data_IF_820729575428
#
_entry.id   IF_820729575428
#
_cell.length_a   1.000
_cell.length_b   1.000
_cell.length_c   1.000
_cell.angle_alpha   90.00
_cell.angle_beta   90.00
_cell.angle_gamma   90.00
#
_symmetry.space_group_name_H-M   'P 1'
#
loop_
_entity.id
_entity.type
_entity.pdbx_description
1 polymer ?
#
# COMPACT_ATOMS: atom_id res chain seq x y z
N UNK A 1 29.49 -15.04 45.55
CA UNK A 1 27.87 -13.75 45.24
C UNK A 1 28.85 -12.76 44.41
N UNK A 2 28.36 -12.35 43.44
CA UNK A 2 26.84 -12.34 42.64
C UNK A 2 26.85 -12.68 41.17
N UNK A 3 26.58 -13.48 40.67
CA UNK A 3 25.98 -13.53 38.95
C UNK A 3 24.06 -13.06 39.67
N UNK A 4 23.85 -11.88 38.38
CA UNK A 4 23.08 -11.65 38.08
C UNK A 4 22.63 -10.65 37.30
N UNK A 5 22.44 -9.63 36.32
CA UNK A 5 21.10 -10.57 35.10
C UNK A 5 21.68 -9.85 34.19
N UNK A 6 21.26 -10.11 33.05
CA UNK A 6 20.59 -10.20 31.68
C UNK A 6 19.90 -8.76 31.83
N UNK A 7 20.18 -7.80 31.19
CA UNK A 7 19.53 -6.77 30.15
C UNK A 7 19.19 -6.37 28.96
N UNK A 8 18.88 -7.31 28.15
CA UNK A 8 19.13 -7.05 26.79
C UNK A 8 17.79 -5.63 26.37
N UNK A 9 18.24 -4.38 25.51
CA UNK A 9 17.86 -3.50 25.39
C UNK A 9 15.99 -3.78 25.36
N UNK A 10 15.29 -3.00 26.32
CA UNK A 10 13.76 -2.84 25.56
C UNK A 10 13.74 -1.66 24.44
N UNK A 11 14.31 -2.82 23.10
CA UNK A 11 13.77 -2.24 22.46
C UNK A 11 12.16 -1.73 21.97
N UNK A 12 11.70 -0.77 22.59
CA UNK A 12 10.43 -0.41 22.48
C UNK A 12 9.57 -1.30 21.86
N UNK A 13 8.93 -2.06 21.82
CA UNK A 13 7.64 -2.49 20.70
C UNK A 13 7.51 -0.86 19.54
N UNK A 14 8.21 -0.82 18.97
CA UNK A 14 8.02 0.51 17.82
C UNK A 14 7.35 -0.43 17.06
N UNK A 15 5.86 -0.13 16.96
CA UNK A 15 4.92 -0.82 16.72
C UNK A 15 5.18 -0.48 15.07
N UNK A 16 5.32 -1.70 14.44
CA UNK A 16 6.04 -2.35 13.42
C UNK A 16 5.29 -2.09 12.70
N UNK A 17 4.73 -0.75 11.86
CA UNK A 17 3.67 -0.35 10.76
C UNK A 17 3.99 -0.74 9.48
N UNK A 18 3.16 -2.19 9.06
CA UNK A 18 3.90 -2.41 7.73
C UNK A 18 3.32 -1.26 6.82
N UNK A 19 4.01 -0.32 5.51
CA UNK A 19 3.32 -0.05 4.71
C UNK A 19 3.61 -0.78 3.31
N UNK A 20 2.38 -1.47 3.09
CA UNK A 20 2.40 -2.26 1.73
C UNK A 20 1.74 -1.05 0.82
N UNK A 21 2.31 -0.66 -0.32
CA UNK A 21 1.79 -0.57 -1.87
C UNK A 21 1.79 -1.11 -3.04
N UNK A 22 0.29 -1.02 -3.25
CA UNK A 22 -0.03 -2.23 -4.17
C UNK A 22 -0.28 -0.63 -5.67
N UNK A 23 0.14 -1.16 -6.52
CA UNK A 23 -0.24 -0.60 -7.73
C UNK A 23 -0.84 -1.37 -8.56
N UNK A 24 -1.93 -1.22 -9.04
CA UNK A 24 -2.75 -1.63 -10.09
C UNK A 24 -2.75 -1.22 -11.39
N UNK A 25 -1.94 -1.80 -12.07
CA UNK A 25 -1.52 -1.50 -13.84
C UNK A 25 -2.61 -2.52 -14.47
N UNK A 26 -3.42 -1.68 -15.42
CA UNK A 26 -4.09 -2.40 -16.66
C UNK A 26 -4.06 -1.89 -17.55
N UNK A 27 -3.88 -2.63 -18.86
CA UNK A 27 -4.77 -2.00 -20.16
C UNK A 27 -6.19 -1.27 -20.46
N UNK A 28 -6.90 -1.78 -19.35
CA UNK A 28 -8.66 -1.21 -19.27
C UNK A 28 -9.03 -0.52 -18.20
N UNK A 29 -9.86 0.99 -18.20
CA UNK A 29 -9.70 1.63 -17.55
C UNK A 29 -10.71 1.45 -16.48
N UNK A 30 -11.85 1.00 -16.85
CA UNK A 30 -13.00 0.59 -16.79
C UNK A 30 -13.10 -0.73 -15.78
N UNK A 31 -12.64 -1.45 -16.26
CA UNK A 31 -11.90 -2.74 -15.37
C UNK A 31 -11.09 -2.55 -13.67
N UNK A 32 -10.39 -1.40 -14.46
CA UNK A 32 -9.60 -0.89 -13.14
C UNK A 32 -10.14 0.35 -11.89
N UNK A 33 -10.76 0.79 -12.60
CA UNK A 33 -11.63 1.00 -11.57
C UNK A 33 -12.63 0.22 -10.80
N UNK A 34 -13.62 -0.83 -11.38
CA UNK A 34 -13.91 -1.63 -10.25
C UNK A 34 -12.95 -2.84 -9.64
N UNK A 35 -12.33 -2.89 -10.06
CA UNK A 35 -11.49 -3.85 -8.83
C UNK A 35 -10.52 -2.74 -7.55
N UNK A 36 -10.40 -1.56 -8.07
CA UNK A 36 -9.54 -0.54 -7.10
C UNK A 36 -10.45 -0.33 -5.75
N UNK A 37 -12.08 -0.65 -6.16
CA UNK A 37 -13.03 -0.84 -5.22
C UNK A 37 -13.01 -2.03 -3.59
N UNK A 38 -12.49 -3.22 -4.46
CA UNK A 38 -12.20 -4.38 -3.60
C UNK A 38 -11.51 -4.34 -2.86
N UNK A 39 -9.89 -4.20 -2.91
CA UNK A 39 -8.99 -4.08 -1.85
C UNK A 39 -9.21 -2.68 -0.89
N UNK A 40 -10.37 -1.72 -0.96
CA UNK A 40 -9.98 -0.46 -0.56
C UNK A 40 -11.33 -1.52 0.68
N UNK A 41 -12.13 -1.61 0.12
CA UNK A 41 -13.80 -2.28 0.72
C UNK A 41 -13.30 -3.65 1.85
N UNK A 42 -12.10 -4.26 1.47
CA UNK A 42 -11.08 -5.59 2.37
C UNK A 42 -10.89 -5.00 3.54
N UNK A 43 -9.83 -3.75 3.27
CA UNK A 43 -8.81 -3.43 3.81
C UNK A 43 -9.26 -2.52 5.06
N UNK A 44 -10.69 -1.71 4.67
CA UNK A 44 -12.52 -1.36 5.78
C UNK A 44 -12.61 -2.42 6.83
N UNK A 45 -12.75 -3.22 6.24
CA UNK A 45 -13.65 -4.67 7.01
C UNK A 45 -12.55 -5.16 7.56
N UNK A 46 -11.14 -5.51 7.43
CA UNK A 46 -9.83 -5.45 8.76
C UNK A 46 -9.80 -4.52 9.71
N UNK A 47 -10.55 -3.63 9.38
CA UNK A 47 -9.97 -2.32 10.57
C UNK A 47 -8.53 -1.41 10.08
N UNK A 48 -7.92 -1.83 8.61
CA UNK A 48 -6.64 -1.27 8.45
C UNK A 48 -7.03 0.09 7.79
N UNK A 49 -5.71 1.22 7.75
CA UNK A 49 -5.79 2.19 7.84
C UNK A 49 -5.26 2.26 5.87
N UNK A 50 -6.16 2.85 4.92
CA UNK A 50 -5.96 3.35 3.72
C UNK A 50 -5.42 4.38 3.45
N UNK A 51 -5.02 4.90 2.21
CA UNK A 51 -4.62 5.97 1.82
C UNK A 51 -5.37 5.58 0.15
N UNK A 52 -6.27 6.52 -0.20
CA UNK A 52 -7.35 6.34 -1.11
C UNK A 52 -6.44 6.69 -2.51
N UNK A 53 -6.95 5.71 -3.78
CA UNK A 53 -6.25 5.27 -4.91
C UNK A 53 -5.91 6.55 -5.29
N UNK A 54 -4.40 6.78 -6.08
CA UNK A 54 -4.11 8.16 -6.82
C UNK A 54 -3.64 7.49 -7.47
N UNK A 55 -4.41 8.05 -8.73
CA UNK A 55 -4.50 7.98 -10.19
C UNK A 55 -3.33 8.16 -11.15
N UNK A 56 -2.47 7.67 -11.44
CA UNK A 56 -1.20 7.96 -12.18
C UNK A 56 -2.22 8.63 -13.55
N UNK A 57 -1.63 9.51 -14.05
CA UNK A 57 -1.99 10.26 -15.08
C UNK A 57 -1.43 9.66 -16.47
N UNK A 58 -1.79 8.62 -17.19
CA UNK A 58 -1.45 7.72 -18.11
C UNK A 58 -2.05 8.57 -19.47
N UNK A 59 -3.17 9.94 -19.42
CA UNK A 59 -3.15 10.22 -20.87
C UNK A 59 -2.72 10.51 -21.51
N UNK A 60 -1.97 11.46 -20.70
CA UNK A 60 -1.00 13.03 -21.20
C UNK A 60 0.00 11.97 -21.47
N UNK A 61 0.74 10.94 -20.79
CA UNK A 61 1.90 10.49 -21.12
C UNK A 61 1.86 9.68 -22.17
N UNK A 62 0.95 8.90 -22.12
CA UNK A 62 0.45 8.49 -23.80
C UNK A 62 0.93 9.51 -24.92
N UNK A 63 0.42 10.00 -24.51
CA UNK A 63 0.66 11.41 -26.01
C UNK A 63 1.67 12.64 -26.00
N UNK A 64 2.47 12.70 -24.65
CA UNK A 64 3.83 12.74 -25.16
C UNK A 64 4.92 11.71 -25.36
N UNK A 65 4.90 10.36 -24.96
CA UNK A 65 5.41 9.58 -25.13
C UNK A 65 4.68 7.77 -25.98
N UNK A 66 5.43 7.90 -27.43
CA UNK A 66 4.68 6.54 -28.04
C UNK A 66 5.02 5.43 -27.41
N UNK A 67 5.28 5.10 -26.04
CA UNK A 67 5.62 4.31 -25.14
C UNK A 67 4.20 4.30 -24.30
N UNK A 68 3.21 2.78 -23.83
CA UNK A 68 2.26 2.81 -24.42
C UNK A 68 2.64 2.35 -22.43
N UNK A 69 2.37 3.67 -21.44
CA UNK A 69 2.59 3.27 -20.09
C UNK A 69 1.44 2.93 -19.76
N UNK A 70 0.74 2.23 -18.77
CA UNK A 70 -0.31 1.63 -18.36
C UNK A 70 -0.73 2.42 -17.35
N UNK A 71 -2.04 3.01 -17.56
CA UNK A 71 -2.81 3.17 -15.91
C UNK A 71 -2.27 2.83 -15.40
N UNK A 72 -1.38 3.48 -13.74
CA UNK A 72 -1.60 2.37 -12.27
C UNK A 72 -2.55 3.31 -11.59
N UNK A 73 -3.07 2.77 -10.75
CA UNK A 73 -3.44 3.07 -9.47
C UNK A 73 -2.68 2.81 -8.63
N UNK A 74 -2.35 3.59 -7.92
CA UNK A 74 -1.46 3.31 -6.22
C UNK A 74 -2.30 2.98 -5.18
N UNK A 75 -2.81 2.31 -4.16
CA UNK A 75 -3.43 2.36 -2.60
C UNK A 75 -2.13 1.81 -2.08
N UNK A 76 -2.28 2.54 -1.17
CA UNK A 76 -1.35 2.22 0.55
C UNK A 76 -1.93 1.66 1.54
N UNK A 77 -1.76 0.55 1.79
CA UNK A 77 -2.50 0.26 3.20
C UNK A 77 -1.45 -0.26 4.10
N UNK A 78 -1.62 0.41 5.45
CA UNK A 78 -0.86 0.13 6.56
C UNK A 78 -1.98 -1.00 7.40
N UNK A 79 -0.77 -2.01 7.73
CA UNK A 79 -1.03 -2.79 8.45
C UNK A 79 -0.32 -2.72 10.09
N UNK A 80 -1.23 -2.50 11.29
CA UNK A 80 -0.53 -2.54 12.15
C UNK A 80 -0.37 -4.20 12.57
N UNK A 81 1.31 -4.09 13.27
CA UNK A 81 1.51 -5.83 13.81
C UNK A 81 0.66 -5.92 14.76
N UNK A 82 0.15 -6.73 15.13
CA UNK A 82 -0.67 -7.57 16.48
C UNK A 82 0.05 -7.53 17.30
#
# INVERSE_FOLDING_TARGET
>A
MAFKDTGKTPVEPEVAIHRIRITLTSCNMKSLEKVCADPIRGAKEKNLKVKGPVRIPSEIVKQITSISIEPGVEVEVIIPDA
#
